data_IF_247162713443
#
_entry.id   IF_247162713443
#
_cell.length_a   1.000
_cell.length_b   1.000
_cell.length_c   1.000
_cell.angle_alpha   90.00
_cell.angle_beta   90.00
_cell.angle_gamma   90.00
#
_symmetry.space_group_name_H-M   'P 1'
#
loop_
_entity.id
_entity.type
_entity.pdbx_description
1 polymer ?
#
# COMPACT_ATOMS: atom_id res chain seq x y z
N UNK A 1 10.28 -24.80 -12.29
CA UNK A 1 9.03 -23.91 -11.81
C UNK A 1 10.13 -22.74 -11.83
N UNK A 2 9.77 -21.78 -12.92
CA UNK A 2 10.18 -20.22 -12.23
C UNK A 2 9.66 -19.24 -11.60
N UNK A 3 10.17 -19.11 -10.28
CA UNK A 3 10.01 -18.09 -9.33
C UNK A 3 10.08 -16.91 -9.58
N UNK A 4 10.31 -16.34 -10.78
CA UNK A 4 10.76 -14.91 -10.95
C UNK A 4 9.35 -14.19 -11.72
N UNK A 5 8.70 -15.20 -12.24
CA UNK A 5 7.38 -15.04 -12.89
C UNK A 5 6.36 -14.77 -11.64
N UNK A 6 6.46 -15.17 -10.35
CA UNK A 6 5.79 -15.31 -9.54
C UNK A 6 4.97 -13.60 -8.93
N UNK A 7 6.24 -13.01 -9.09
CA UNK A 7 6.40 -11.78 -8.21
C UNK A 7 6.41 -10.64 -8.89
N UNK A 8 5.32 -9.96 -9.16
CA UNK A 8 4.66 -9.05 -9.72
C UNK A 8 5.22 -7.50 -8.68
N UNK A 9 5.87 -6.61 -9.33
CA UNK A 9 6.39 -5.27 -8.69
C UNK A 9 5.34 -4.40 -8.24
N UNK A 10 4.11 -4.65 -9.05
CA UNK A 10 2.84 -3.61 -8.71
C UNK A 10 2.47 -4.43 -7.35
N UNK A 11 1.85 -5.94 -7.13
CA UNK A 11 1.65 -6.47 -5.94
C UNK A 11 2.67 -6.82 -4.77
N UNK A 12 3.86 -7.04 -5.33
CA UNK A 12 5.25 -6.63 -4.16
C UNK A 12 4.99 -4.90 -3.48
N UNK A 13 4.91 -3.96 -4.43
CA UNK A 13 4.67 -2.66 -3.54
C UNK A 13 3.43 -2.33 -2.85
N UNK A 14 2.08 -2.82 -3.06
CA UNK A 14 0.66 -3.17 -2.57
C UNK A 14 1.04 -3.59 -1.31
N UNK A 15 1.55 -5.07 -1.29
CA UNK A 15 1.81 -5.78 -0.16
C UNK A 15 2.51 -5.43 0.93
N UNK A 16 3.59 -4.80 0.95
CA UNK A 16 4.77 -4.09 1.74
C UNK A 16 3.58 -2.99 2.07
N UNK A 17 3.40 -1.74 1.40
CA UNK A 17 2.85 -0.98 2.00
C UNK A 17 1.77 -0.96 2.31
N UNK A 18 0.72 -2.02 2.15
CA UNK A 18 -0.18 -2.28 3.07
C UNK A 18 0.19 -2.94 4.79
N UNK A 19 0.81 -3.74 4.71
CA UNK A 19 1.52 -3.97 5.79
C UNK A 19 2.35 -3.31 6.79
N UNK A 20 2.60 -1.98 6.02
CA UNK A 20 3.61 -0.66 6.70
C UNK A 20 2.63 0.71 6.86
N UNK A 21 1.42 0.41 6.44
CA UNK A 21 0.31 1.02 6.99
C UNK A 21 -0.70 0.12 7.84
N UNK A 22 -0.45 -0.87 8.20
CA UNK A 22 -1.33 -1.20 8.99
C UNK A 22 -0.18 -1.40 10.31
N UNK A 23 1.24 -1.51 10.41
CA UNK A 23 1.86 -1.29 11.50
C UNK A 23 1.87 0.02 11.96
N UNK A 24 1.82 0.80 10.82
CA UNK A 24 1.78 2.14 11.69
C UNK A 24 0.69 2.64 12.58
N UNK A 25 -0.55 2.28 11.97
CA UNK A 25 -1.98 2.82 12.51
C UNK A 25 -2.39 1.45 13.59
N UNK A 26 -1.52 0.86 13.51
CA UNK A 26 -1.78 -0.18 15.01
C UNK A 26 -3.24 -1.13 13.96
N UNK A 27 -3.36 -1.36 12.99
CA UNK A 27 -4.67 -2.08 12.20
C UNK A 27 -4.79 -3.42 12.43
N UNK A 28 -5.37 -4.46 12.68
CA UNK A 28 -5.86 -5.51 11.72
C UNK A 28 -5.62 -5.76 10.58
N UNK A 29 -5.64 -7.00 10.11
CA UNK A 29 -6.12 -7.59 8.72
C UNK A 29 -6.76 -7.15 8.51
N UNK A 30 -8.38 -7.40 8.94
CA UNK A 30 -9.80 -7.10 8.71
C UNK A 30 -10.08 -5.63 9.37
N UNK A 31 -9.30 -4.78 9.74
CA UNK A 31 -9.37 -3.34 10.05
C UNK A 31 -9.01 -2.45 8.46
N UNK A 32 -8.37 -3.26 8.43
CA UNK A 32 -7.48 -2.55 6.96
C UNK A 32 -8.41 -3.02 6.40
N UNK A 33 -8.66 -3.94 5.57
CA UNK A 33 -9.67 -4.85 4.23
C UNK A 33 -11.05 -4.13 4.47
N UNK A 34 -11.57 -3.73 5.47
CA UNK A 34 -12.47 -2.32 5.57
C UNK A 34 -12.70 -1.40 5.06
N UNK A 35 -11.23 -0.47 5.54
CA UNK A 35 -10.78 0.52 5.13
C UNK A 35 -10.03 0.80 3.85
N UNK A 36 -9.52 -0.65 3.37
CA UNK A 36 -9.55 -0.36 1.44
C UNK A 36 -11.02 -0.76 0.76
N UNK A 37 -11.62 -1.68 1.44
CA UNK A 37 -13.50 -1.20 0.92
C UNK A 37 -13.84 -0.05 0.75
N UNK A 38 -13.80 0.74 1.73
CA UNK A 38 -14.29 1.82 1.49
C UNK A 38 -12.99 3.15 0.65
N UNK A 39 -11.87 2.87 1.10
CA UNK A 39 -11.25 4.12 0.22
C UNK A 39 -10.43 3.82 -0.81
N UNK A 40 -10.13 2.33 -1.12
CA UNK A 40 -9.39 1.40 -2.13
C UNK A 40 -7.75 1.82 -1.98
N UNK A 41 -7.75 1.76 -1.02
CA UNK A 41 -6.04 1.89 -0.36
C UNK A 41 -4.82 1.23 -1.68
N UNK A 42 -5.71 -0.17 -2.11
CA UNK A 42 -4.86 -1.05 -2.75
C UNK A 42 -4.75 -0.79 -3.86
N UNK A 43 -6.24 -0.35 -4.62
CA UNK A 43 -5.94 0.54 -6.11
C UNK A 43 -5.06 1.51 -6.26
N UNK A 44 -4.74 2.74 -5.19
CA UNK A 44 -4.28 3.87 -4.93
C UNK A 44 -2.87 3.56 -5.45
N UNK A 45 -2.39 2.98 -4.72
CA UNK A 45 -0.80 2.10 -4.40
C UNK A 45 -0.78 1.43 -5.91
N UNK A 46 -1.61 1.31 -6.56
CA UNK A 46 -1.21 0.73 -7.90
C UNK A 46 -1.23 1.66 -8.83
N UNK A 47 -2.34 2.58 -8.79
CA UNK A 47 -1.84 3.96 -9.84
C UNK A 47 -0.83 4.83 -9.21
N UNK A 48 -0.07 4.91 -8.16
CA UNK A 48 0.54 5.75 -7.97
C UNK A 48 2.60 4.76 -7.58
N UNK A 49 1.99 3.72 -8.30
CA UNK A 49 2.84 2.59 -8.38
C UNK A 49 4.28 3.41 -9.28
N UNK A 50 4.31 3.84 -9.91
CA UNK A 50 5.87 4.57 -11.09
C UNK A 50 6.78 5.62 -9.82
N UNK A 51 5.70 6.72 -9.27
CA UNK A 51 5.99 7.71 -8.31
C UNK A 51 6.75 6.80 -7.24
N UNK A 52 6.12 5.46 -6.36
CA UNK A 52 5.75 5.16 -5.50
C UNK A 52 7.06 4.42 -5.22
N UNK A 53 7.43 4.02 -6.60
CA UNK A 53 8.87 2.47 -5.81
C UNK A 53 9.73 3.30 -6.02
N UNK A 54 9.86 4.59 -6.53
CA UNK A 54 11.48 5.29 -6.91
C UNK A 54 11.39 6.54 -5.22
N UNK A 55 10.03 6.36 -4.49
CA UNK A 55 9.79 6.97 -3.27
C UNK A 55 10.00 6.19 -2.12
N UNK A 56 10.77 6.65 -0.53
CA UNK A 56 11.34 6.13 0.03
C UNK A 56 10.47 5.49 0.98
N UNK A 57 9.63 4.44 1.98
CA UNK A 57 8.98 4.72 2.98
C UNK A 57 7.96 5.00 3.27
N UNK A 58 8.93 6.32 3.95
CA UNK A 58 7.69 7.65 5.04
C UNK A 58 7.43 8.36 3.65
N UNK A 59 7.93 8.80 3.06
CA UNK A 59 7.24 9.38 1.93
C UNK A 59 6.01 8.71 1.45
N UNK A 60 6.01 7.26 1.14
CA UNK A 60 4.47 6.67 0.34
C UNK A 60 3.86 6.93 1.49
N UNK A 61 4.14 6.54 3.21
CA UNK A 61 2.94 6.56 3.95
C UNK A 61 2.73 7.34 4.15
N UNK A 62 3.36 8.64 4.48
CA UNK A 62 2.35 9.91 4.31
C UNK A 62 1.47 10.07 3.17
N UNK A 63 1.72 9.91 1.89
CA UNK A 63 0.76 9.85 0.89
C UNK A 63 -0.70 9.29 1.39
N UNK A 64 -0.46 7.94 1.60
CA UNK A 64 -1.08 6.71 2.37
C UNK A 64 -2.26 7.66 3.11
N UNK A 65 -1.79 8.40 4.20
CA UNK A 65 -1.88 8.98 4.99
C UNK A 65 -2.98 10.19 5.03
N UNK A 66 -2.39 10.83 3.57
CA UNK A 66 -3.57 12.26 3.08
C UNK A 66 -4.50 11.72 2.43
N UNK A 67 -4.17 10.46 1.72
CA UNK A 67 -5.42 10.04 1.07
C UNK A 67 -6.70 9.18 2.11
N UNK A 68 -6.36 8.29 2.81
CA UNK A 68 -7.01 7.55 3.50
C UNK A 68 -7.42 8.76 4.77
N UNK A 69 -7.48 9.46 5.12
CA UNK A 69 -7.20 10.46 6.20
C UNK A 69 -7.63 11.73 6.22
N UNK A 70 -7.37 12.59 4.80
CA UNK A 70 -7.64 13.77 4.65
C UNK A 70 -5.93 14.15 5.17
N UNK A 71 -5.52 15.38 4.67
CA UNK A 71 -4.61 16.07 5.17
C UNK A 71 -4.09 16.93 6.59
#
# INVERSE_FOLDING_TARGET
MNYKNIIDPIVFLQTHFARAFMARHGLTTQEFLALDKDKDIIGFLRIGYEPFHLTGDEGVLEELDAYVYGS
#
